data_IF_939017548487
#
_entry.id   IF_939017548487
#
_cell.length_a   1.000
_cell.length_b   1.000
_cell.length_c   1.000
_cell.angle_alpha   90.00
_cell.angle_beta   90.00
_cell.angle_gamma   90.00
#
_symmetry.space_group_name_H-M   'P 1'
#
loop_
_entity.id
_entity.type
_entity.pdbx_description
1 polymer ?
#
# COMPACT_ATOMS: atom_id res chain seq x y z
N UNK A 1 8.70 -14.02 -32.23
CA UNK A 1 8.28 -12.47 -31.72
C UNK A 1 9.63 -12.18 -31.38
N UNK A 2 9.88 -10.81 -31.86
CA UNK A 2 10.99 -9.50 -31.79
C UNK A 2 10.66 -9.76 -30.09
N UNK A 3 12.48 -8.98 -29.54
CA UNK A 3 11.88 -8.06 -28.54
C UNK A 3 11.19 -7.43 -27.95
N UNK A 4 11.14 -6.37 -29.23
CA UNK A 4 10.55 -5.06 -29.41
C UNK A 4 9.10 -5.38 -29.23
N UNK A 5 8.46 -6.27 -30.31
CA UNK A 5 6.94 -6.92 -30.28
C UNK A 5 6.71 -7.50 -28.79
N UNK A 6 7.43 -8.09 -28.07
CA UNK A 6 6.87 -8.59 -26.87
C UNK A 6 6.69 -7.54 -25.40
N UNK A 7 8.08 -6.38 -26.00
CA UNK A 7 7.28 -5.54 -25.27
C UNK A 7 6.34 -4.68 -25.31
N UNK A 8 5.66 -4.25 -26.50
CA UNK A 8 5.14 -3.35 -27.17
C UNK A 8 3.62 -4.33 -26.35
N UNK A 9 3.78 -5.75 -27.16
CA UNK A 9 2.45 -6.28 -25.99
C UNK A 9 2.04 -6.15 -24.21
N UNK A 10 3.15 -6.34 -23.65
CA UNK A 10 3.09 -5.84 -22.60
C UNK A 10 2.72 -4.65 -22.07
N UNK A 11 2.79 -4.06 -22.76
CA UNK A 11 2.76 -2.37 -22.37
C UNK A 11 1.30 -2.31 -22.82
N UNK A 12 0.76 -2.67 -23.94
CA UNK A 12 -0.86 -2.90 -24.08
C UNK A 12 -1.56 -3.49 -23.34
N UNK A 13 -1.35 -4.46 -22.82
CA UNK A 13 -2.08 -5.36 -21.96
C UNK A 13 -2.08 -4.66 -20.68
N UNK A 14 -1.21 -4.20 -20.28
CA UNK A 14 -1.39 -3.30 -18.58
C UNK A 14 -2.13 -2.32 -19.36
N UNK A 15 -2.38 -1.34 -20.09
CA UNK A 15 -2.95 0.03 -20.72
C UNK A 15 -4.15 -0.51 -21.02
N UNK A 16 -4.56 -1.37 -21.77
CA UNK A 16 -6.55 -2.19 -21.47
C UNK A 16 -6.53 -2.85 -20.28
N UNK A 17 -5.63 -3.26 -19.40
CA UNK A 17 -6.22 -3.70 -18.24
C UNK A 17 -6.65 -2.35 -17.12
N UNK A 18 -5.90 -1.21 -17.21
CA UNK A 18 -6.16 -0.13 -16.38
C UNK A 18 -7.68 0.37 -17.37
N UNK A 19 -7.65 0.44 -18.43
CA UNK A 19 -8.73 1.12 -19.24
C UNK A 19 -9.85 0.27 -18.93
N UNK A 20 -10.16 -0.98 -18.36
CA UNK A 20 -11.57 -2.26 -18.53
C UNK A 20 -11.52 -1.66 -16.87
N UNK A 21 -10.78 -1.55 -15.95
CA UNK A 21 -11.12 -1.09 -14.50
C UNK A 21 -11.86 -0.19 -14.33
N UNK A 22 -10.88 1.11 -15.04
CA UNK A 22 -11.68 2.33 -15.25
C UNK A 22 -13.27 2.40 -15.62
N UNK A 23 -13.09 1.68 -16.78
CA UNK A 23 -14.90 1.31 -17.15
C UNK A 23 -15.53 0.56 -16.51
N UNK A 24 -15.60 -0.72 -15.70
CA UNK A 24 -16.24 -1.42 -14.77
C UNK A 24 -16.24 -0.26 -13.56
N UNK A 25 -15.64 0.58 -13.14
CA UNK A 25 -15.73 1.67 -12.07
C UNK A 25 -16.47 2.32 -12.51
N UNK A 26 -16.75 3.21 -13.73
CA UNK A 26 -18.05 4.07 -13.89
C UNK A 26 -19.03 3.19 -14.24
N UNK A 27 -19.38 1.72 -14.42
CA UNK A 27 -20.58 1.13 -14.73
C UNK A 27 -21.05 0.72 -13.45
N UNK A 28 -20.11 0.49 -12.09
CA UNK A 28 -20.74 0.12 -10.84
C UNK A 28 -21.41 1.91 -10.17
N UNK A 29 -20.65 2.90 -10.43
CA UNK A 29 -21.32 4.14 -10.10
C UNK A 29 -22.50 4.27 -11.04
N UNK A 30 -22.88 4.06 -12.21
CA UNK A 30 -24.41 4.07 -12.86
C UNK A 30 -25.39 2.58 -12.44
N UNK A 31 -25.64 3.03 -11.02
CA UNK A 31 -26.76 2.10 -10.70
C UNK A 31 -28.21 2.66 -11.39
N UNK A 32 -29.19 2.07 -12.19
CA UNK A 32 -30.03 3.19 -12.61
C UNK A 32 -31.24 3.94 -11.76
N UNK A 33 -31.43 5.02 -12.01
CA UNK A 33 -32.38 5.90 -11.54
C UNK A 33 -33.91 5.26 -11.39
N UNK A 34 -34.36 4.42 -10.17
CA UNK A 34 -35.83 4.56 -10.58
C UNK A 34 -36.46 5.69 -10.13
N UNK A 35 -37.18 6.42 -11.22
CA UNK A 35 -37.79 7.36 -10.59
C UNK A 35 -39.57 6.99 -10.03
N UNK A 36 -39.39 7.62 -8.84
CA UNK A 36 -40.33 7.13 -7.99
C UNK A 36 -40.53 8.66 -7.04
N UNK A 37 -41.48 9.66 -7.81
CA UNK A 37 -41.67 11.10 -7.37
C UNK A 37 -42.84 10.71 -5.94
N UNK A 38 -42.51 11.30 -4.76
CA UNK A 38 -42.98 11.07 -3.69
C UNK A 38 -42.09 11.99 -2.59
N UNK A 39 -42.62 13.51 -2.40
CA UNK A 39 -41.32 14.17 -2.04
C UNK A 39 -41.56 13.98 -0.29
N UNK A 40 -39.50 13.58 -0.17
CA UNK A 40 -39.22 13.26 1.19
C UNK A 40 -39.13 15.19 1.94
N UNK A 41 -38.84 14.76 3.45
CA UNK A 41 -38.85 15.85 4.30
C UNK A 41 -37.39 15.89 3.76
N UNK A 42 -36.52 17.02 3.70
CA UNK A 42 -35.28 17.13 3.76
C UNK A 42 -34.78 16.59 4.96
N UNK A 43 -34.11 15.25 4.98
CA UNK A 43 -33.39 14.59 6.20
C UNK A 43 -32.25 15.54 6.49
N UNK A 44 -32.30 16.21 7.90
CA UNK A 44 -30.97 17.09 8.28
C UNK A 44 -29.73 15.67 8.10
N UNK A 45 -28.74 16.06 8.28
CA UNK A 45 -27.96 14.92 7.84
C UNK A 45 -27.38 15.33 9.28
N UNK A 46 -27.17 14.70 10.08
CA UNK A 46 -26.41 14.58 11.24
C UNK A 46 -25.05 13.94 11.30
N UNK A 47 -24.30 14.41 12.48
CA UNK A 47 -22.85 13.94 12.26
C UNK A 47 -22.76 12.41 12.71
N UNK A 48 -23.63 12.09 13.56
CA UNK A 48 -23.66 10.22 14.27
C UNK A 48 -23.54 9.65 12.18
N UNK A 49 -25.02 10.55 11.54
CA UNK A 49 -25.18 10.08 10.43
C UNK A 49 -24.05 9.92 9.14
N UNK A 50 -23.17 10.75 9.44
CA UNK A 50 -21.83 10.84 8.78
C UNK A 50 -20.96 9.92 8.79
N UNK A 51 -20.49 9.81 9.89
CA UNK A 51 -19.68 8.66 10.83
C UNK A 51 -19.93 7.61 10.03
N UNK A 52 -21.22 7.06 10.35
CA UNK A 52 -21.63 5.80 10.16
C UNK A 52 -21.87 5.17 8.70
N UNK A 53 -22.07 6.46 7.51
CA UNK A 53 -21.78 6.69 6.27
C UNK A 53 -20.42 6.27 5.94
N UNK A 54 -19.64 7.37 6.36
CA UNK A 54 -18.30 6.88 5.90
C UNK A 54 -17.51 5.78 6.72
N UNK A 55 -18.17 5.17 7.94
CA UNK A 55 -17.21 4.22 8.84
C UNK A 55 -17.79 2.93 7.54
N UNK A 56 -18.85 2.57 7.07
CA UNK A 56 -19.32 1.47 6.39
C UNK A 56 -18.75 1.19 4.68
N UNK A 57 -17.74 2.51 4.72
CA UNK A 57 -17.08 2.33 3.17
C UNK A 57 -15.57 2.15 3.57
N UNK A 58 -15.22 1.91 4.97
CA UNK A 58 -14.05 1.04 5.31
C UNK A 58 -13.78 0.01 5.72
N UNK A 59 -12.97 -0.74 5.33
CA UNK A 59 -12.89 -1.73 6.12
C UNK A 59 -12.52 -2.45 7.10
N UNK A 60 -12.53 -2.78 8.05
CA UNK A 60 -11.69 -2.81 9.18
C UNK A 60 -10.42 -2.94 9.18
N UNK A 61 -9.16 -2.31 9.79
CA UNK A 61 -7.79 -3.02 9.64
C UNK A 61 -7.31 -4.30 10.61
N UNK A 62 -6.86 -5.04 10.33
CA UNK A 62 -6.79 -6.49 10.96
C UNK A 62 -5.05 -6.20 10.52
N UNK A 63 -3.88 -5.78 11.35
CA UNK A 63 -2.48 -5.85 10.97
C UNK A 63 -2.02 -7.77 11.27
N UNK A 64 -1.97 -8.02 9.91
CA UNK A 64 -0.99 -9.36 9.94
C UNK A 64 0.37 -9.15 9.53
N UNK A 65 1.34 -9.54 10.22
CA UNK A 65 2.87 -9.63 10.65
C UNK A 65 3.45 -10.20 8.96
N UNK A 66 2.52 -10.64 8.60
CA UNK A 66 3.49 -11.55 7.00
C UNK A 66 2.73 -10.94 6.13
N UNK A 67 1.66 -9.97 5.78
CA UNK A 67 0.97 -9.09 4.81
C UNK A 67 1.21 -8.00 4.58
N UNK A 68 1.61 -7.01 3.79
CA UNK A 68 2.24 -5.40 3.49
C UNK A 68 0.87 -4.90 3.36
N UNK A 69 -0.21 -5.43 4.14
CA UNK A 69 -1.39 -4.82 4.54
C UNK A 69 -1.62 -3.18 4.99
N UNK A 70 -0.72 -3.28 6.00
CA UNK A 70 -1.41 -1.33 6.60
C UNK A 70 -0.32 -0.53 5.20
N UNK A 71 0.56 -0.47 4.50
CA UNK A 71 0.00 0.60 3.33
C UNK A 71 -0.40 0.26 2.42
N UNK A 72 -0.92 -0.98 1.98
CA UNK A 72 -2.25 -1.45 1.29
C UNK A 72 -3.33 -0.70 1.87
N UNK A 73 -3.56 -0.41 2.68
CA UNK A 73 -5.27 -0.39 3.16
C UNK A 73 -5.40 0.83 3.39
N UNK A 74 -4.18 1.76 4.01
CA UNK A 74 -4.26 3.15 3.85
C UNK A 74 -4.35 4.04 3.05
N UNK A 75 -3.74 3.24 1.50
CA UNK A 75 -3.87 4.07 0.26
C UNK A 75 -5.29 3.52 -0.47
N UNK A 76 -5.96 2.38 0.31
CA UNK A 76 -6.84 2.16 -0.48
C UNK A 76 -8.57 2.95 0.02
N UNK A 77 -8.17 3.26 1.32
CA UNK A 77 -9.06 4.53 2.11
C UNK A 77 -8.45 5.52 2.28
N UNK A 78 -7.23 6.44 1.37
CA UNK A 78 -7.19 7.56 1.23
C UNK A 78 -7.74 8.64 0.87
N UNK A 79 -8.88 8.30 -0.33
CA UNK A 79 -9.42 9.80 -0.67
C UNK A 79 -10.96 9.13 -0.07
N UNK A 80 -11.25 8.59 1.04
CA UNK A 80 -12.34 8.44 1.92
C UNK A 80 -11.60 9.05 3.47
N UNK A 81 -10.85 9.71 3.64
CA UNK A 81 -10.41 10.27 4.44
C UNK A 81 -10.42 11.59 4.38
N UNK A 82 -9.62 11.95 2.92
CA UNK A 82 -9.19 13.48 2.41
C UNK A 82 -10.53 14.08 1.66
N UNK A 83 -11.25 13.06 0.91
CA UNK A 83 -11.87 13.94 0.44
C UNK A 83 -13.83 13.43 0.80
N UNK A 84 -14.21 12.14 0.74
CA UNK A 84 -15.61 12.18 1.71
C UNK A 84 -15.53 12.71 2.96
N UNK A 85 -14.48 12.59 3.36
CA UNK A 85 -14.78 13.29 4.92
C UNK A 85 -13.90 14.68 5.32
N UNK A 86 -13.65 15.21 4.42
CA UNK A 86 -13.10 16.87 3.78
C UNK A 86 -14.03 17.94 5.14
N UNK A 87 -15.40 17.15 5.20
CA UNK A 87 -15.95 18.15 6.57
C UNK A 87 -15.95 17.95 7.58
N UNK A 88 -15.35 16.95 8.00
CA UNK A 88 -15.01 16.12 9.60
C UNK A 88 -13.97 17.04 10.45
N UNK A 89 -13.97 17.19 11.69
CA UNK A 89 -13.09 18.18 11.99
C UNK A 89 -11.74 16.78 12.27
N UNK A 90 -10.84 17.33 12.05
CA UNK A 90 -9.59 16.11 12.80
C UNK A 90 -9.78 15.05 13.42
N UNK A 91 -10.48 15.69 14.54
CA UNK A 91 -10.30 14.92 15.99
C UNK A 91 -11.51 13.69 15.18
N UNK A 92 -12.69 14.32 14.64
CA UNK A 92 -13.54 13.37 14.49
C UNK A 92 -12.89 12.12 13.40
N UNK A 93 -12.22 13.05 11.74
CA UNK A 93 -11.24 11.79 11.02
C UNK A 93 -10.56 10.75 11.75
N UNK A 94 -9.78 11.34 13.15
CA UNK A 94 -9.26 10.29 13.79
C UNK A 94 -9.63 9.29 14.68
N UNK A 95 -10.84 9.57 15.03
CA UNK A 95 -11.92 8.98 15.65
C UNK A 95 -12.40 7.71 14.53
N UNK A 96 -12.99 8.15 13.45
CA UNK A 96 -13.24 7.15 12.26
C UNK A 96 -12.12 6.38 11.89
N UNK A 97 -10.55 6.86 12.16
CA UNK A 97 -9.76 5.91 11.74
C UNK A 97 -9.81 4.81 13.14
N UNK A 98 -9.77 5.47 14.27
CA UNK A 98 -9.44 4.40 15.43
C UNK A 98 -10.39 3.35 15.64
N UNK A 99 -11.82 3.64 15.17
CA UNK A 99 -13.07 2.71 15.15
C UNK A 99 -12.91 1.59 14.01
N UNK A 100 -12.11 1.88 12.87
CA UNK A 100 -11.50 0.51 12.33
C UNK A 100 -10.36 -0.23 12.38
N UNK A 101 -9.46 0.46 13.28
CA UNK A 101 -8.45 -0.60 14.07
C UNK A 101 -9.05 -1.68 14.25
N UNK A 102 -8.53 -3.23 14.75
CA UNK A 102 -8.95 -4.09 15.76
C UNK A 102 -8.48 -3.54 17.09
N UNK A 103 -8.50 -4.06 18.17
CA UNK A 103 -8.17 -4.11 19.61
C UNK A 103 -7.49 -4.39 19.60
N UNK A 104 -6.51 -5.41 19.29
CA UNK A 104 -4.86 -5.50 19.00
C UNK A 104 -4.33 -4.57 18.70
N UNK A 105 -4.79 -3.52 17.49
CA UNK A 105 -3.82 -2.41 16.74
C UNK A 105 -4.29 -1.33 17.47
N UNK A 106 -5.56 -0.60 17.91
CA UNK A 106 -5.45 -0.02 18.75
C UNK A 106 -4.94 0.81 19.99
N UNK A 107 -5.26 -0.63 20.68
CA UNK A 107 -3.78 -1.14 21.99
C UNK A 107 -2.76 -0.84 21.63
N UNK A 108 -1.92 -1.28 20.96
CA UNK A 108 -0.83 -0.80 20.49
C UNK A 108 -0.17 0.75 20.32
N UNK A 109 -1.29 1.24 19.11
CA UNK A 109 -1.28 2.51 19.07
C UNK A 109 -1.13 3.48 20.29
N UNK A 110 -2.44 3.08 21.19
CA UNK A 110 -2.84 3.68 22.39
C UNK A 110 -1.77 3.86 23.38
N UNK A 111 -0.62 2.71 23.42
CA UNK A 111 0.24 2.95 24.27
C UNK A 111 1.25 3.46 23.42
N UNK A 112 1.45 3.74 22.21
CA UNK A 112 2.62 4.71 21.42
C UNK A 112 2.51 6.04 21.62
N UNK A 113 2.12 5.93 21.83
CA UNK A 113 1.51 7.77 21.88
C UNK A 113 1.43 8.68 22.57
N UNK A 114 1.35 7.69 23.92
CA UNK A 114 1.58 8.25 25.54
C UNK A 114 3.21 9.02 25.77
N UNK A 115 2.49 10.47 26.16
CA UNK A 115 2.21 10.54 27.47
C UNK A 115 0.43 11.36 26.69
N UNK A 116 0.69 11.43 25.55
CA UNK A 116 -0.73 12.22 24.63
C UNK A 116 -2.03 11.41 24.69
N UNK A 117 -2.82 11.69 24.80
CA UNK A 117 -4.39 11.11 24.75
C UNK A 117 -4.20 11.01 23.03
N UNK A 118 -4.97 9.68 22.49
CA UNK A 118 -5.75 10.09 21.01
C UNK A 118 -6.19 10.99 20.56
N UNK A 119 -6.88 11.80 21.38
CA UNK A 119 -8.13 12.71 20.67
C UNK A 119 -6.89 13.90 20.19
N UNK A 120 -5.66 14.14 21.30
CA UNK A 120 -5.08 15.02 20.75
C UNK A 120 -4.13 15.05 20.01
N UNK A 121 -4.30 13.90 19.10
CA UNK A 121 -3.41 13.62 17.89
C UNK A 121 -4.19 14.46 16.30
N UNK A 122 -3.27 15.36 15.49
CA UNK A 122 -4.21 15.09 14.30
C UNK A 122 -3.73 14.07 13.54
N UNK A 123 -4.83 14.21 12.47
CA UNK A 123 -5.00 12.85 11.22
C UNK A 123 -3.88 12.48 11.18
N UNK A 124 -2.89 13.36 10.33
CA UNK A 124 -1.43 12.95 9.42
C UNK A 124 -0.87 12.27 10.63
N UNK A 125 -0.73 12.59 11.68
CA UNK A 125 0.51 12.32 12.91
C UNK A 125 -0.26 11.20 13.18
N UNK A 126 -1.53 10.96 13.02
CA UNK A 126 -2.06 8.84 13.49
C UNK A 126 -1.87 8.68 13.00
N UNK A 127 -1.88 9.14 11.33
CA UNK A 127 -1.50 7.78 10.09
C UNK A 127 -0.07 7.34 10.22
N UNK A 128 0.90 8.24 10.32
CA UNK A 128 2.51 8.44 10.24
C UNK A 128 3.31 7.23 11.50
N UNK A 129 1.99 7.14 12.83
CA UNK A 129 2.16 7.00 13.91
C UNK A 129 1.77 5.17 13.36
N UNK A 130 0.61 5.20 12.79
CA UNK A 130 -0.07 3.91 12.90
C UNK A 130 1.24 3.00 11.37
N UNK A 131 1.40 3.59 10.40
CA UNK A 131 2.81 3.32 9.14
C UNK A 131 3.81 2.51 10.43
N UNK A 132 4.28 3.64 11.14
CA UNK A 132 6.20 3.43 12.02
C UNK A 132 5.40 2.05 12.47
N UNK A 133 4.38 1.81 12.97
CA UNK A 133 4.28 0.57 14.39
C UNK A 133 3.66 -0.62 13.09
N UNK A 134 3.16 -0.64 11.89
CA UNK A 134 2.52 -1.73 11.57
C UNK A 134 3.24 -1.37 9.80
N UNK A 135 3.75 -0.68 9.71
CA UNK A 135 4.21 -1.00 8.23
C UNK A 135 5.64 -1.78 7.95
N UNK A 136 6.00 -2.63 7.42
CA UNK A 136 7.00 -3.23 7.47
C UNK A 136 8.00 -2.32 6.63
N UNK A 137 9.30 -1.96 7.78
CA UNK A 137 10.70 -1.46 7.31
C UNK A 137 10.88 -2.49 6.35
N UNK A 138 11.25 -2.80 5.06
CA UNK A 138 11.86 -3.21 4.46
C UNK A 138 12.86 -2.26 4.00
N UNK A 139 14.24 -2.39 3.97
CA UNK A 139 15.32 -1.03 3.68
C UNK A 139 15.31 -1.22 1.85
N UNK A 140 15.18 -0.43 1.29
CA UNK A 140 15.39 0.29 -0.31
C UNK A 140 16.27 -1.88 -0.98
N UNK A 141 17.15 -1.46 -0.38
CA UNK A 141 18.28 -2.56 -0.90
C UNK A 141 17.53 -3.91 -0.57
N UNK A 142 16.92 -4.46 0.69
CA UNK A 142 16.51 -5.56 0.67
C UNK A 142 15.31 -6.02 0.01
N UNK A 143 13.98 -4.85 0.10
CA UNK A 143 13.21 -4.90 -1.77
C UNK A 143 14.10 -4.94 -2.90
N UNK A 144 14.57 -4.68 -3.43
CA UNK A 144 15.61 -4.84 -4.72
C UNK A 144 16.25 -6.29 -4.93
N UNK A 145 16.15 -6.57 -3.80
CA UNK A 145 17.01 -7.58 -3.72
C UNK A 145 15.98 -9.13 -3.67
N UNK A 146 14.89 -8.59 -2.76
CA UNK A 146 13.43 -9.98 -3.49
C UNK A 146 12.81 -9.22 -4.52
N UNK A 147 13.06 -8.42 -5.38
CA UNK A 147 12.66 -8.15 -7.02
C UNK A 147 13.88 -8.94 -7.44
N UNK A 148 14.62 -9.40 -7.51
CA UNK A 148 15.80 -10.73 -8.14
C UNK A 148 14.73 -11.91 -7.75
N UNK A 149 13.91 -12.36 -6.72
CA UNK A 149 13.46 -13.30 -6.09
C UNK A 149 12.16 -13.49 -6.84
N UNK A 150 11.66 -13.22 -7.31
CA UNK A 150 10.16 -12.67 -7.94
C UNK A 150 10.53 -13.77 -9.17
N UNK A 151 9.76 -15.17 -8.35
CA UNK A 151 9.11 -16.34 -9.80
C UNK A 151 7.27 -16.11 -9.63
N UNK A 152 7.28 -16.34 -11.31
CA UNK A 152 6.02 -16.90 -11.06
C UNK A 152 5.35 -18.36 -10.57
N UNK A 153 4.37 -18.43 -10.06
CA UNK A 153 3.98 -19.78 -9.80
C UNK A 153 3.47 -20.69 -10.89
N UNK A 154 3.07 -22.12 -10.74
CA UNK A 154 2.67 -22.39 -11.72
C UNK A 154 0.59 -22.26 -11.13
N UNK A 155 0.44 -21.82 -9.91
CA UNK A 155 -0.99 -21.45 -10.03
C UNK A 155 -1.55 -20.02 -10.52
N UNK A 156 -0.57 -19.13 -10.66
CA UNK A 156 -0.71 -17.62 -10.61
C UNK A 156 -0.94 -17.60 -12.05
N UNK A 157 -1.57 -16.23 -12.69
CA UNK A 157 -2.36 -15.94 -13.57
C UNK A 157 -1.30 -15.23 -14.22
N UNK A 158 -1.01 -15.05 -15.25
CA UNK A 158 -0.01 -13.85 -16.26
C UNK A 158 -0.31 -12.42 -15.81
N UNK A 159 -1.49 -12.10 -15.69
CA UNK A 159 -2.18 -10.74 -15.49
C UNK A 159 -1.53 -10.64 -13.76
N UNK A 160 -2.31 -11.47 -13.18
CA UNK A 160 -1.94 -11.54 -11.23
C UNK A 160 0.15 -11.03 -11.56
N UNK A 161 1.06 -11.84 -12.19
CA UNK A 161 1.94 -12.24 -11.91
C UNK A 161 2.43 -10.74 -12.79
N UNK A 162 2.31 -10.17 -13.86
CA UNK A 162 2.23 -8.85 -13.72
C UNK A 162 2.17 -7.82 -13.27
N UNK A 163 1.07 -7.95 -12.40
CA UNK A 163 0.74 -6.61 -11.80
C UNK A 163 1.65 -7.08 -10.29
N UNK A 164 2.24 -8.28 -10.20
CA UNK A 164 3.05 -8.28 -9.08
C UNK A 164 4.09 -7.84 -8.93
N UNK A 165 5.11 -8.04 -10.49
CA UNK A 165 6.04 -7.67 -11.26
C UNK A 165 6.17 -6.34 -11.09
N UNK A 166 5.13 -5.48 -11.40
CA UNK A 166 4.82 -3.74 -11.39
C UNK A 166 5.06 -3.41 -9.70
N UNK A 167 4.21 -3.57 -9.22
CA UNK A 167 4.30 -3.64 -7.23
C UNK A 167 5.47 -3.64 -6.98
N UNK A 168 5.98 -4.40 -7.33
CA UNK A 168 7.69 -5.00 -6.85
C UNK A 168 8.84 -3.89 -7.18
N UNK A 169 8.97 -3.84 -8.60
CA UNK A 169 9.58 -2.76 -9.37
C UNK A 169 9.81 -1.30 -8.72
N UNK A 170 8.26 -0.50 -8.86
CA UNK A 170 8.16 0.29 -7.85
C UNK A 170 8.43 0.59 -6.62
N UNK A 171 8.14 -0.18 -5.67
CA UNK A 171 8.40 -0.42 -4.09
C UNK A 171 9.70 -0.48 -4.20
N UNK A 172 10.93 -1.31 -4.98
CA UNK A 172 12.46 -1.40 -5.27
C UNK A 172 12.79 -0.04 -5.42
N UNK A 173 12.11 0.59 -6.66
CA UNK A 173 12.54 1.91 -7.20
C UNK A 173 13.88 1.14 -7.92
N UNK A 174 13.54 -0.01 -9.17
CA UNK A 174 14.22 -0.15 -9.85
C UNK A 174 15.24 1.07 -10.49
N UNK A 175 14.22 1.58 -11.59
CA UNK A 175 14.24 2.60 -12.02
C UNK A 175 15.26 3.51 -11.78
N UNK A 176 15.38 3.78 -10.48
CA UNK A 176 16.74 4.32 -10.01
C UNK A 176 18.16 3.49 -9.50
N UNK A 177 18.26 2.49 -9.78
CA UNK A 177 19.63 1.88 -10.02
C UNK A 177 20.45 1.82 -11.19
N UNK A 178 21.72 2.44 -10.75
CA UNK A 178 22.33 2.89 -11.59
C UNK A 178 23.19 0.97 -12.38
N UNK A 179 24.63 1.18 -13.12
CA UNK A 179 24.58 0.57 -13.51
C UNK A 179 26.06 -0.41 -12.59
N UNK A 180 26.28 0.18 -11.60
CA UNK A 180 26.65 -0.49 -10.75
C UNK A 180 25.56 -0.86 -9.13
N UNK A 181 24.96 -0.26 -8.84
CA UNK A 181 23.59 -0.96 -7.73
C UNK A 181 23.13 -2.38 -8.86
N UNK A 182 22.93 -2.16 -10.04
CA UNK A 182 22.53 -3.94 -10.87
C UNK A 182 23.50 -4.52 -10.71
N UNK A 183 25.16 -4.74 -9.97
CA UNK A 183 25.83 -5.45 -10.25
C UNK A 183 25.72 -6.08 -9.20
N UNK A 184 26.22 -4.94 -8.27
CA UNK A 184 26.15 -5.57 -6.59
C UNK A 184 24.74 -6.23 -6.43
N UNK A 185 23.62 -5.86 -6.73
CA UNK A 185 22.32 -6.91 -6.87
C UNK A 185 22.51 -8.42 -7.48
N UNK A 186 23.50 -8.28 -8.56
CA UNK A 186 23.51 -9.34 -9.14
C UNK A 186 24.49 -10.67 -9.05
N UNK A 187 25.46 -9.81 -8.15
CA UNK A 187 26.34 -10.40 -7.38
C UNK A 187 26.35 -11.11 -6.23
N UNK A 188 25.64 -10.23 -5.41
CA UNK A 188 24.88 -11.22 -4.03
C UNK A 188 23.54 -11.85 -4.23
N UNK A 189 22.96 -11.76 -4.96
CA UNK A 189 21.87 -12.52 -5.98
C UNK A 189 22.40 -13.92 -6.37
N UNK A 190 23.57 -13.89 -7.04
CA UNK A 190 24.54 -15.04 -7.45
C UNK A 190 24.99 -15.69 -6.28
N UNK A 191 25.03 -15.78 -5.31
CA UNK A 191 25.77 -16.69 -4.17
C UNK A 191 24.38 -17.11 -3.38
N UNK A 192 24.16 -18.15 -3.91
CA UNK A 192 22.74 -19.41 -3.61
C UNK A 192 23.10 -20.52 -2.64
N UNK A 193 24.44 -20.65 -2.26
CA UNK A 193 24.80 -21.93 -1.25
C UNK A 193 24.37 -21.22 0.08
N UNK A 194 23.81 -22.57 0.65
CA UNK A 194 23.96 -22.34 2.16
C UNK A 194 25.13 -21.96 3.14
N UNK A 195 26.07 -21.88 2.46
CA UNK A 195 27.51 -21.60 2.76
C UNK A 195 27.72 -20.17 2.92
N UNK A 196 26.83 -19.53 1.79
CA UNK A 196 26.83 -18.16 1.44
C UNK A 196 25.84 -17.33 2.68
N UNK A 197 24.75 -18.34 2.84
CA UNK A 197 23.39 -16.91 3.47
C UNK A 197 24.40 -16.16 4.37
N UNK A 198 25.24 -16.54 5.28
CA UNK A 198 25.56 -15.30 6.18
C UNK A 198 26.43 -14.16 5.51
N UNK A 199 26.82 -14.08 4.35
CA UNK A 199 27.71 -13.44 3.50
C UNK A 199 26.59 -12.79 3.11
N UNK A 200 25.58 -13.10 2.22
CA UNK A 200 24.55 -12.30 1.58
C UNK A 200 24.00 -11.97 2.60
N UNK A 201 23.46 -12.21 3.61
CA UNK A 201 22.75 -10.93 5.01
C UNK A 201 23.71 -9.75 5.44
N UNK A 202 24.65 -10.11 5.35
CA UNK A 202 26.02 -9.20 6.01
C UNK A 202 26.18 -8.09 4.58
N UNK A 203 26.36 -8.28 3.27
CA UNK A 203 26.34 -7.33 2.17
C UNK A 203 24.95 -6.67 2.30
N UNK A 204 24.04 -7.70 2.15
CA UNK A 204 22.73 -6.45 2.31
C UNK A 204 22.70 -5.43 3.62
N UNK A 205 22.69 -5.83 4.62
CA UNK A 205 22.94 -4.98 5.66
C UNK A 205 24.18 -3.77 5.55
N UNK A 206 24.79 -4.26 5.06
CA UNK A 206 26.21 -2.82 4.84
C UNK A 206 25.61 -1.92 3.61
N UNK A 207 24.78 -2.46 2.59
CA UNK A 207 24.52 -1.61 1.13
C UNK A 207 23.19 -0.86 2.11
N UNK A 208 22.17 -1.83 3.04
CA UNK A 208 21.28 -0.79 3.80
C UNK A 208 21.81 0.61 4.58
N UNK A 209 23.07 0.10 4.85
CA UNK A 209 23.72 0.79 5.68
C UNK A 209 24.13 2.17 5.02
N UNK A 210 25.05 2.24 4.12
CA UNK A 210 25.49 3.27 2.95
C UNK A 210 24.58 3.65 2.25
N UNK A 211 23.36 3.55 1.92
CA UNK A 211 22.59 3.44 1.20
C UNK A 211 21.66 4.94 2.27
N UNK A 212 21.52 4.46 3.53
CA UNK A 212 20.64 5.54 4.57
C UNK A 212 22.28 6.42 4.71
N UNK A 213 23.27 6.38 4.58
CA UNK A 213 24.30 7.08 4.45
C UNK A 213 24.22 8.62 3.69
N UNK A 214 23.34 8.49 2.24
CA UNK A 214 23.15 9.17 1.32
C UNK A 214 24.31 8.72 0.48
N UNK A 215 25.15 8.02 0.47
CA UNK A 215 26.27 7.75 -0.44
C UNK A 215 25.63 6.91 -1.66
N UNK A 216 25.93 6.87 -2.80
CA UNK A 216 25.17 6.39 -3.96
C UNK A 216 25.95 5.04 -4.26
N UNK A 217 25.08 3.80 -3.79
CA UNK A 217 25.62 2.43 -4.11
C UNK A 217 25.15 1.92 -4.87
#
# INVERSE_FOLDING_TARGET
MDPATVLSVFKELIEEQRNLASTMMKMINRAPQRDQGAGKPEEQVTLPNVMAALSNRIEKFIFDPDADMSSKWFSRYKEVFSEDAKQLTESNKVRLLCVKLDSVTFEKYQRHVLPRDVSQIGFDETVEALKQLFDHKTSLFTTRYQCLKLEKSDAEDYLSYTGRVNEFCEKAKIHELDSDGIKCLLWIFGLKSHQEAEIRQRLIAILDREHKAGKSV
#
